data_IF_251590754662
#
_entry.id   IF_251590754662
#
_cell.length_a   1.000
_cell.length_b   1.000
_cell.length_c   1.000
_cell.angle_alpha   90.00
_cell.angle_beta   90.00
_cell.angle_gamma   90.00
#
_symmetry.space_group_name_H-M   'P 1'
#
loop_
_entity.id
_entity.type
_entity.pdbx_description
1 polymer ?
#
# COMPACT_ATOMS: atom_id res chain seq x y z
N UNK A 1 3.64 -14.28 -17.27
CA UNK A 1 2.48 -12.93 -17.58
C UNK A 1 1.61 -13.91 -17.98
N UNK A 2 0.36 -13.60 -17.23
CA UNK A 2 -0.90 -14.07 -17.16
C UNK A 2 -1.45 -13.89 -18.74
N UNK A 3 -0.83 -13.45 -20.08
CA UNK A 3 -1.48 -13.27 -21.17
C UNK A 3 -1.59 -12.34 -21.79
N UNK A 4 -1.24 -11.48 -20.90
CA UNK A 4 -1.21 -9.75 -20.63
C UNK A 4 -0.15 -9.28 -21.48
N UNK A 5 -0.27 -8.31 -22.30
CA UNK A 5 0.76 -6.99 -22.39
C UNK A 5 1.19 -5.93 -21.58
N UNK A 6 2.50 -6.41 -20.81
CA UNK A 6 2.68 -5.37 -19.53
C UNK A 6 3.21 -4.22 -19.62
N UNK A 7 3.14 -2.98 -19.16
CA UNK A 7 4.02 -1.60 -19.11
C UNK A 7 5.58 -2.17 -18.58
N UNK A 8 5.59 -2.92 -17.53
CA UNK A 8 6.92 -3.51 -17.23
C UNK A 8 7.92 -3.90 -18.49
N UNK A 9 7.27 -4.56 -19.48
CA UNK A 9 7.91 -4.79 -20.66
C UNK A 9 8.49 -3.65 -21.77
N UNK A 10 7.31 -2.61 -22.02
CA UNK A 10 7.79 -1.63 -22.64
C UNK A 10 8.93 -0.58 -21.53
N UNK A 11 8.53 -0.65 -20.49
CA UNK A 11 9.66 0.13 -19.47
C UNK A 11 11.20 -0.14 -19.62
N UNK A 12 11.04 -1.62 -20.07
CA UNK A 12 12.34 -2.34 -20.25
C UNK A 12 13.23 -2.29 -21.37
N UNK A 13 11.78 -1.99 -22.70
CA UNK A 13 12.88 -1.57 -23.86
C UNK A 13 12.86 0.20 -24.04
N UNK A 14 12.22 1.08 -23.31
CA UNK A 14 12.57 2.33 -22.90
C UNK A 14 14.00 2.17 -22.29
N UNK A 15 14.50 1.30 -21.36
CA UNK A 15 15.75 1.53 -20.53
C UNK A 15 16.97 1.72 -21.82
N UNK A 16 16.64 1.01 -22.40
CA UNK A 16 17.57 0.80 -24.21
C UNK A 16 18.04 2.32 -24.70
N UNK A 17 16.72 3.14 -24.58
CA UNK A 17 16.63 4.40 -25.22
C UNK A 17 16.99 5.58 -24.82
N UNK A 18 16.32 5.80 -23.39
CA UNK A 18 17.14 6.78 -22.20
C UNK A 18 16.80 6.39 -20.81
N UNK A 19 17.54 7.19 -20.30
CA UNK A 19 17.39 7.04 -18.49
C UNK A 19 16.20 6.94 -18.04
N UNK A 20 15.64 6.03 -17.02
CA UNK A 20 14.59 5.68 -16.23
C UNK A 20 15.27 5.79 -14.92
N UNK A 21 14.43 6.45 -14.01
CA UNK A 21 14.71 6.83 -12.71
C UNK A 21 14.13 5.92 -12.02
N UNK A 22 14.25 5.78 -10.87
CA UNK A 22 13.57 5.36 -9.14
C UNK A 22 13.29 6.16 -8.42
N UNK A 23 12.65 6.36 -7.80
CA UNK A 23 12.20 7.49 -6.74
C UNK A 23 11.84 6.45 -5.57
N UNK A 24 12.69 7.09 -4.82
CA UNK A 24 12.78 6.18 -3.33
C UNK A 24 11.31 7.04 -2.55
N UNK A 25 10.49 6.59 -2.50
CA UNK A 25 8.83 7.29 -1.56
C UNK A 25 9.21 6.86 -0.45
N UNK A 26 9.21 8.56 0.14
CA UNK A 26 9.57 8.49 1.53
C UNK A 26 7.70 8.86 2.23
N UNK A 27 7.40 7.71 2.67
CA UNK A 27 6.40 7.79 3.47
C UNK A 27 6.07 6.10 3.54
N UNK A 28 4.73 6.00 4.60
CA UNK A 28 4.12 4.30 4.57
C UNK A 28 3.54 3.98 3.57
N UNK A 29 4.34 2.94 2.75
CA UNK A 29 3.36 2.35 1.51
C UNK A 29 2.57 1.37 2.05
N UNK A 30 1.24 0.82 1.98
CA UNK A 30 0.38 0.15 2.53
C UNK A 30 0.00 -0.88 0.42
N UNK A 31 -0.09 -1.86 0.64
CA UNK A 31 -0.18 -3.04 -0.47
C UNK A 31 -2.10 -3.47 -0.34
N UNK A 32 -2.85 -2.14 -0.29
CA UNK A 32 -4.37 -2.86 -0.30
C UNK A 32 -4.40 -3.74 -1.81
N UNK A 33 -3.63 -4.59 -2.44
CA UNK A 33 -4.17 -5.30 -3.67
C UNK A 33 -4.36 -6.83 -2.72
N UNK A 34 -3.46 -6.62 -1.62
CA UNK A 34 -3.68 -7.60 -1.14
C UNK A 34 -4.59 -7.67 0.40
N UNK A 35 -5.44 -8.76 1.12
CA UNK A 35 -6.28 -8.63 2.32
C UNK A 35 -5.75 -8.10 3.21
N UNK A 36 -4.44 -9.01 3.20
CA UNK A 36 -3.19 -8.54 5.01
C UNK A 36 -3.20 -7.11 4.65
N UNK A 37 -3.03 -6.43 3.44
CA UNK A 37 -2.17 -4.80 3.78
C UNK A 37 -3.50 -4.00 3.66
N UNK A 38 -4.36 -5.19 2.79
CA UNK A 38 -5.69 -3.65 2.79
C UNK A 38 -5.84 -3.73 4.59
N UNK A 39 -6.36 -4.68 5.50
CA UNK A 39 -6.61 -4.73 6.83
C UNK A 39 -5.63 -3.99 7.73
N UNK A 40 -4.44 -3.64 7.47
CA UNK A 40 -3.28 -2.78 7.94
C UNK A 40 -3.75 -1.64 7.75
N UNK A 41 -4.01 -1.52 6.37
CA UNK A 41 -3.65 0.38 5.91
C UNK A 41 -5.67 0.55 6.57
N UNK A 42 -6.40 -0.15 6.73
CA UNK A 42 -7.72 0.25 7.91
C UNK A 42 -7.40 0.50 9.00
N UNK A 43 -6.78 0.23 9.89
CA UNK A 43 -6.71 -0.54 10.88
C UNK A 43 -5.63 1.24 11.62
N UNK A 44 -4.44 1.29 10.56
CA UNK A 44 -3.60 2.74 10.61
C UNK A 44 -4.32 3.52 10.60
N UNK A 45 -5.44 3.60 9.28
CA UNK A 45 -6.32 4.77 9.07
C UNK A 45 -7.40 5.45 10.34
N UNK A 46 -7.98 4.06 10.80
CA UNK A 46 -8.65 4.42 11.66
C UNK A 46 -8.45 4.80 13.30
N UNK A 47 -7.29 4.27 13.52
CA UNK A 47 -6.12 4.86 14.43
C UNK A 47 -6.40 6.58 14.42
N UNK A 48 -6.10 7.06 13.08
CA UNK A 48 -5.71 8.77 12.73
C UNK A 48 -7.39 9.39 12.89
N UNK A 49 -8.08 9.15 12.55
CA UNK A 49 -9.53 9.37 12.27
C UNK A 49 -9.87 9.91 13.34
N UNK A 50 -10.53 11.57 13.22
CA UNK A 50 -11.04 12.54 14.29
C UNK A 50 -12.22 12.20 14.95
N UNK A 51 -13.12 11.06 14.18
CA UNK A 51 -14.08 10.77 14.63
C UNK A 51 -14.26 9.41 15.36
N UNK A 52 -13.53 8.41 15.03
CA UNK A 52 -13.32 7.11 15.73
C UNK A 52 -11.95 6.46 16.20
N UNK A 53 -10.81 7.33 16.34
CA UNK A 53 -9.63 6.60 16.82
C UNK A 53 -9.79 6.31 17.94
N UNK A 54 -10.51 6.95 19.17
CA UNK A 54 -10.39 6.75 20.36
C UNK A 54 -11.30 5.38 20.82
N UNK A 55 -12.68 5.21 20.29
CA UNK A 55 -13.12 4.01 20.31
C UNK A 55 -13.26 3.20 19.58
N UNK A 56 -12.52 2.98 18.28
CA UNK A 56 -11.91 1.95 17.62
C UNK A 56 -10.22 1.19 18.42
N UNK A 57 -9.61 2.18 18.94
CA UNK A 57 -8.22 1.78 19.45
C UNK A 57 -8.97 1.00 21.19
N UNK A 58 -9.73 1.53 21.81
CA UNK A 58 -10.66 0.70 22.94
C UNK A 58 -11.40 -0.65 22.34
N UNK A 59 -11.53 -0.85 20.86
CA UNK A 59 -12.54 -2.31 20.66
C UNK A 59 -10.70 -2.93 20.59
N UNK A 60 -10.04 -2.56 19.76
CA UNK A 60 -8.43 -3.36 19.62
C UNK A 60 -7.72 -3.94 20.91
N UNK A 61 -7.89 -2.99 21.84
CA UNK A 61 -7.19 -3.37 23.32
C UNK A 61 -8.01 -4.45 24.00
N UNK A 62 -9.62 -4.86 23.49
CA UNK A 62 -10.62 -5.39 24.13
C UNK A 62 -10.28 -7.36 23.37
N UNK A 63 -9.79 -6.94 22.37
CA UNK A 63 -9.79 -8.29 20.79
C UNK A 63 -8.46 -8.49 20.99
N UNK A 64 -7.66 -8.15 21.14
CA UNK A 64 -5.71 -8.69 21.15
C UNK A 64 -5.45 -8.45 22.06
N UNK A 65 -5.57 -7.74 23.03
CA UNK A 65 -4.72 -7.79 24.56
C UNK A 65 -5.36 -8.76 25.54
#
# INVERSE_FOLDING_TARGET
>A
AGGELQLTDAIAALLKEQQVLAYDFDGTRYDCGSKLGYLQATVEYALKHSEVSEDFAAYLKKHVC
#
